data_IF_169342908586
#
_entry.id   IF_169342908586
#
_cell.length_a   1.000
_cell.length_b   1.000
_cell.length_c   1.000
_cell.angle_alpha   90.00
_cell.angle_beta   90.00
_cell.angle_gamma   90.00
#
_symmetry.space_group_name_H-M   'P 1'
#
loop_
_entity.id
_entity.type
_entity.pdbx_description
1 polymer ?
2 non-polymer ?
3 non-polymer ?
4 non-polymer ?
5 non-polymer ?
6 water ?
#
# COMPACT_ATOMS: atom_id res chain seq x y z
N UNK A 1 -8.58 16.17 12.72
CA UNK A 1 -9.39 16.15 11.48
C UNK A 1 -10.28 14.94 11.41
N UNK A 2 -11.44 15.07 10.80
CA UNK A 2 -12.39 13.97 10.68
C UNK A 2 -12.00 12.94 9.63
N UNK A 3 -11.56 13.42 8.47
CA UNK A 3 -11.14 12.55 7.37
C UNK A 3 -9.63 12.44 7.29
N UNK A 4 -9.10 11.31 7.76
CA UNK A 4 -7.66 11.09 7.78
C UNK A 4 -7.22 10.06 6.75
N UNK A 5 -6.12 10.34 6.05
CA UNK A 5 -5.55 9.46 5.04
C UNK A 5 -4.22 8.92 5.56
N UNK A 6 -4.02 7.62 5.42
CA UNK A 6 -2.78 6.99 5.84
C UNK A 6 -2.18 6.32 4.62
N UNK A 7 -1.02 6.78 4.18
CA UNK A 7 -0.38 6.20 3.00
C UNK A 7 1.13 6.04 3.15
N UNK A 8 1.72 5.27 2.25
CA UNK A 8 3.15 5.04 2.28
C UNK A 8 3.93 6.10 1.52
N UNK A 9 4.92 6.68 2.17
CA UNK A 9 5.71 7.72 1.54
C UNK A 9 6.85 7.19 0.69
N UNK A 10 7.11 5.90 0.77
CA UNK A 10 8.22 5.30 0.03
C UNK A 10 7.80 4.29 -1.04
N UNK A 11 8.24 3.04 -0.92
CA UNK A 11 7.89 2.00 -1.88
C UNK A 11 6.99 0.92 -1.27
N UNK A 12 6.15 1.30 -0.32
CA UNK A 12 5.26 0.36 0.32
C UNK A 12 5.86 -0.34 1.54
N UNK A 13 5.02 -1.06 2.27
CA UNK A 13 5.48 -1.80 3.45
C UNK A 13 6.14 -0.96 4.53
N UNK A 14 5.69 0.28 4.65
CA UNK A 14 6.23 1.18 5.67
C UNK A 14 5.57 0.89 7.02
N UNK A 15 4.54 0.04 7.01
CA UNK A 15 3.83 -0.29 8.24
C UNK A 15 2.51 0.46 8.33
N UNK A 16 1.80 0.55 7.22
CA UNK A 16 0.52 1.25 7.16
C UNK A 16 -0.57 0.50 7.92
N UNK A 17 -0.60 -0.82 7.73
CA UNK A 17 -1.58 -1.68 8.39
C UNK A 17 -1.62 -1.47 9.89
N UNK A 18 -0.45 -1.46 10.52
CA UNK A 18 -0.38 -1.25 11.97
C UNK A 18 -0.99 0.08 12.36
N UNK A 19 -0.57 1.15 11.68
CA UNK A 19 -1.08 2.48 12.01
C UNK A 19 -2.57 2.64 11.82
N UNK A 20 -3.11 2.04 10.78
CA UNK A 20 -4.54 2.11 10.52
C UNK A 20 -5.30 1.49 11.68
N UNK A 21 -4.93 0.25 12.04
CA UNK A 21 -5.54 -0.49 13.15
C UNK A 21 -5.46 0.31 14.45
N UNK A 22 -4.29 0.85 14.73
CA UNK A 22 -4.07 1.65 15.93
C UNK A 22 -4.99 2.87 15.99
N UNK A 23 -5.08 3.60 14.88
CA UNK A 23 -5.88 4.81 14.84
C UNK A 23 -7.39 4.62 14.63
N UNK A 24 -7.82 3.43 14.23
CA UNK A 24 -9.24 3.18 14.00
C UNK A 24 -10.10 3.08 15.26
N UNK A 25 -9.44 3.14 16.41
CA UNK A 25 -10.11 3.09 17.70
C UNK A 25 -11.15 4.21 17.75
N UNK A 26 -10.84 5.32 17.08
CA UNK A 26 -11.73 6.48 17.05
C UNK A 26 -12.49 6.71 15.74
N UNK A 27 -12.33 5.82 14.77
CA UNK A 27 -13.00 5.98 13.50
C UNK A 27 -14.27 5.17 13.35
N UNK A 28 -15.20 5.67 12.55
CA UNK A 28 -16.45 4.98 12.26
C UNK A 28 -16.26 4.19 10.98
N UNK A 29 -15.44 4.71 10.07
CA UNK A 29 -15.18 4.07 8.78
C UNK A 29 -13.70 4.02 8.42
N UNK A 30 -13.31 2.95 7.74
CA UNK A 30 -11.95 2.76 7.24
C UNK A 30 -12.18 2.34 5.79
N UNK A 31 -11.53 3.03 4.85
CA UNK A 31 -11.71 2.77 3.42
C UNK A 31 -10.43 2.46 2.65
N UNK A 32 -10.46 1.41 1.85
CA UNK A 32 -9.35 1.06 0.96
C UNK A 32 -9.77 1.73 -0.37
N UNK A 33 -8.87 2.43 -1.04
CA UNK A 33 -9.26 3.14 -2.26
C UNK A 33 -8.47 2.84 -3.53
N UNK A 34 -7.48 1.94 -3.44
CA UNK A 34 -6.68 1.57 -4.60
C UNK A 34 -5.90 0.29 -4.36
N UNK A 35 -5.44 -0.32 -5.45
CA UNK A 35 -4.70 -1.56 -5.32
C UNK A 35 -5.67 -2.73 -5.25
N UNK A 36 -5.15 -3.88 -4.84
CA UNK A 36 -5.96 -5.08 -4.72
C UNK A 36 -5.32 -5.96 -3.68
N UNK A 37 -5.19 -7.25 -3.96
CA UNK A 37 -4.60 -8.15 -3.00
C UNK A 37 -3.09 -8.27 -3.08
N UNK A 38 -2.45 -7.31 -3.74
CA UNK A 38 -0.99 -7.29 -3.83
C UNK A 38 -0.48 -6.64 -2.54
N UNK A 39 -1.39 -5.93 -1.86
CA UNK A 39 -1.09 -5.28 -0.60
C UNK A 39 -0.99 -6.34 0.50
N UNK A 40 -0.07 -6.13 1.44
CA UNK A 40 0.09 -7.07 2.53
C UNK A 40 0.34 -6.22 3.75
N UNK A 41 -0.70 -5.98 4.53
CA UNK A 41 -0.62 -5.15 5.72
C UNK A 41 -0.69 -6.03 6.97
N UNK A 42 0.42 -6.07 7.72
CA UNK A 42 0.54 -6.88 8.93
C UNK A 42 0.11 -6.21 10.23
N UNK A 43 -0.77 -6.85 10.98
CA UNK A 43 -1.20 -6.31 12.26
C UNK A 43 -0.77 -7.30 13.34
N UNK A 44 -0.32 -6.80 14.47
CA UNK A 44 0.09 -7.66 15.57
C UNK A 44 -0.54 -7.12 16.86
N UNK A 45 -1.55 -7.84 17.36
CA UNK A 45 -2.25 -7.43 18.58
C UNK A 45 -1.93 -8.43 19.68
N UNK A 46 -1.31 -7.96 20.76
CA UNK A 46 -0.94 -8.82 21.86
C UNK A 46 -0.23 -10.07 21.37
N UNK A 47 0.66 -9.86 20.40
CA UNK A 47 1.44 -10.96 19.83
C UNK A 47 0.77 -11.76 18.74
N UNK A 48 -0.53 -11.54 18.53
CA UNK A 48 -1.27 -12.26 17.51
C UNK A 48 -1.04 -11.53 16.17
N UNK A 49 -0.63 -12.26 15.15
CA UNK A 49 -0.35 -11.67 13.84
C UNK A 49 -1.41 -11.93 12.78
N UNK A 50 -1.94 -10.85 12.21
CA UNK A 50 -2.95 -10.95 11.17
C UNK A 50 -2.40 -10.24 9.94
N UNK A 51 -2.49 -10.88 8.78
CA UNK A 51 -2.03 -10.23 7.55
C UNK A 51 -3.21 -10.10 6.58
N UNK A 52 -3.66 -8.87 6.39
CA UNK A 52 -4.77 -8.58 5.48
C UNK A 52 -4.18 -8.22 4.12
N UNK A 53 -4.99 -8.36 3.07
CA UNK A 53 -4.54 -8.04 1.72
C UNK A 53 -5.56 -7.18 1.01
N UNK A 54 -6.80 -7.65 1.00
CA UNK A 54 -7.87 -6.95 0.35
C UNK A 54 -8.78 -6.25 1.35
N UNK A 55 -8.98 -6.89 2.49
CA UNK A 55 -9.85 -6.35 3.54
C UNK A 55 -9.23 -5.25 4.39
N UNK A 56 -9.92 -4.11 4.51
CA UNK A 56 -9.42 -2.97 5.30
C UNK A 56 -8.94 -3.36 6.71
N UNK A 57 -7.86 -2.72 7.15
CA UNK A 57 -7.22 -2.97 8.43
C UNK A 57 -8.01 -2.62 9.67
N UNK A 58 -9.25 -2.17 9.52
CA UNK A 58 -10.05 -1.85 10.68
C UNK A 58 -11.08 -2.94 10.96
N UNK A 59 -10.94 -4.06 10.23
CA UNK A 59 -11.86 -5.19 10.31
C UNK A 59 -11.89 -5.93 11.66
N UNK A 60 -10.88 -5.71 12.50
CA UNK A 60 -10.84 -6.36 13.80
C UNK A 60 -11.58 -5.55 14.87
N UNK A 61 -12.06 -4.37 14.51
CA UNK A 61 -12.77 -3.54 15.47
C UNK A 61 -14.25 -3.55 15.14
N UNK A 62 -15.06 -3.93 16.11
CA UNK A 62 -16.49 -4.01 15.88
C UNK A 62 -17.17 -2.64 15.76
N UNK A 63 -16.45 -1.60 16.18
CA UNK A 63 -17.00 -0.25 16.09
C UNK A 63 -16.79 0.42 14.74
N UNK A 64 -16.04 -0.22 13.85
CA UNK A 64 -15.73 0.34 12.54
C UNK A 64 -16.32 -0.48 11.42
N UNK A 65 -16.81 0.20 10.37
CA UNK A 65 -17.35 -0.50 9.21
C UNK A 65 -16.30 -0.38 8.10
N UNK A 66 -15.76 -1.51 7.66
CA UNK A 66 -14.74 -1.51 6.62
C UNK A 66 -15.42 -1.38 5.26
N UNK A 67 -14.82 -0.60 4.37
CA UNK A 67 -15.36 -0.35 3.05
C UNK A 67 -14.29 -0.50 1.97
N UNK A 68 -14.58 -1.29 0.96
CA UNK A 68 -13.66 -1.47 -0.17
C UNK A 68 -14.17 -0.55 -1.27
N UNK A 69 -13.49 0.59 -1.43
CA UNK A 69 -13.89 1.58 -2.43
C UNK A 69 -13.72 1.17 -3.87
N UNK A 70 -14.38 1.90 -4.76
CA UNK A 70 -14.35 1.63 -6.19
C UNK A 70 -12.97 1.57 -6.85
N UNK A 71 -11.98 2.22 -6.24
CA UNK A 71 -10.65 2.21 -6.81
C UNK A 71 -9.98 0.84 -6.74
N UNK A 72 -10.40 0.04 -5.78
CA UNK A 72 -9.86 -1.29 -5.58
C UNK A 72 -10.30 -2.28 -6.67
N UNK A 73 -9.36 -3.10 -7.14
CA UNK A 73 -9.66 -4.14 -8.13
C UNK A 73 -9.84 -5.42 -7.31
N UNK A 74 -11.08 -5.89 -7.29
CA UNK A 74 -11.49 -7.05 -6.48
C UNK A 74 -11.43 -8.43 -7.10
N UNK A 75 -10.70 -9.32 -6.43
CA UNK A 75 -10.57 -10.71 -6.82
C UNK A 75 -11.58 -11.47 -5.95
N UNK A 76 -12.70 -11.93 -6.53
CA UNK A 76 -13.71 -12.66 -5.76
C UNK A 76 -13.12 -13.85 -4.99
N UNK A 77 -12.15 -14.51 -5.60
CA UNK A 77 -11.49 -15.64 -4.98
C UNK A 77 -10.62 -15.20 -3.81
N UNK A 78 -9.90 -14.10 -3.99
CA UNK A 78 -9.02 -13.58 -2.93
C UNK A 78 -9.85 -13.14 -1.73
N UNK A 79 -10.97 -12.48 -1.98
CA UNK A 79 -11.85 -12.02 -0.90
C UNK A 79 -12.38 -13.18 -0.07
N UNK A 80 -13.00 -14.15 -0.74
CA UNK A 80 -13.56 -15.32 -0.07
C UNK A 80 -12.54 -15.97 0.86
N UNK A 81 -11.37 -16.26 0.31
CA UNK A 81 -10.32 -16.89 1.09
C UNK A 81 -9.95 -16.11 2.35
N UNK A 82 -9.98 -14.79 2.26
CA UNK A 82 -9.62 -13.97 3.39
C UNK A 82 -10.78 -13.86 4.37
N UNK A 83 -11.99 -13.77 3.84
CA UNK A 83 -13.19 -13.67 4.65
C UNK A 83 -13.30 -14.92 5.54
N UNK A 84 -13.06 -16.08 4.93
CA UNK A 84 -13.12 -17.35 5.61
C UNK A 84 -12.12 -17.41 6.75
N UNK A 85 -10.84 -17.23 6.43
CA UNK A 85 -9.79 -17.27 7.44
C UNK A 85 -10.07 -16.38 8.65
N UNK A 86 -10.63 -15.20 8.40
CA UNK A 86 -10.97 -14.24 9.45
C UNK A 86 -12.18 -14.71 10.25
N UNK A 87 -13.19 -15.21 9.55
CA UNK A 87 -14.40 -15.69 10.21
C UNK A 87 -14.05 -16.84 11.16
N UNK A 88 -13.05 -17.62 10.80
CA UNK A 88 -12.60 -18.73 11.61
C UNK A 88 -11.92 -18.24 12.88
N UNK A 89 -11.54 -16.97 12.88
CA UNK A 89 -10.84 -16.40 14.02
C UNK A 89 -11.71 -15.47 14.84
N UNK A 90 -13.04 -15.64 14.70
CA UNK A 90 -13.98 -14.84 15.47
C UNK A 90 -14.29 -13.45 14.98
N UNK A 91 -13.94 -13.16 13.72
CA UNK A 91 -14.20 -11.86 13.13
C UNK A 91 -15.39 -11.98 12.20
N UNK A 92 -16.54 -11.41 12.58
CA UNK A 92 -17.71 -11.52 11.71
C UNK A 92 -17.58 -10.53 10.52
N UNK A 93 -16.76 -10.92 9.54
CA UNK A 93 -16.49 -10.12 8.36
C UNK A 93 -17.75 -9.56 7.69
N UNK A 94 -18.61 -10.45 7.22
CA UNK A 94 -19.85 -10.05 6.53
C UNK A 94 -20.69 -9.03 7.29
N UNK A 95 -20.56 -9.02 8.62
CA UNK A 95 -21.32 -8.07 9.44
C UNK A 95 -20.72 -6.66 9.38
N UNK A 96 -19.43 -6.55 9.08
CA UNK A 96 -18.81 -5.22 9.02
C UNK A 96 -18.10 -4.78 7.73
N UNK A 97 -18.20 -5.56 6.67
CA UNK A 97 -17.58 -5.23 5.40
C UNK A 97 -18.58 -4.81 4.35
N UNK A 98 -18.29 -3.70 3.68
CA UNK A 98 -19.12 -3.16 2.60
C UNK A 98 -18.22 -2.92 1.40
N UNK A 99 -18.79 -2.90 0.20
CA UNK A 99 -17.97 -2.68 -0.99
C UNK A 99 -18.70 -1.98 -2.13
N UNK A 100 -17.92 -1.49 -3.08
CA UNK A 100 -18.47 -0.76 -4.20
C UNK A 100 -18.83 -1.64 -5.39
N UNK A 101 -19.95 -1.33 -6.03
CA UNK A 101 -20.38 -2.06 -7.20
C UNK A 101 -19.54 -1.63 -8.40
N UNK A 102 -18.79 -0.53 -8.23
CA UNK A 102 -17.92 0.00 -9.27
C UNK A 102 -16.53 -0.64 -9.29
N UNK A 103 -16.18 -1.41 -8.27
CA UNK A 103 -14.87 -2.07 -8.22
C UNK A 103 -14.73 -3.03 -9.39
N UNK A 104 -13.61 -2.97 -10.13
CA UNK A 104 -13.38 -3.87 -11.27
C UNK A 104 -13.06 -5.25 -10.68
N UNK A 105 -13.37 -6.32 -11.40
CA UNK A 105 -13.10 -7.68 -10.93
C UNK A 105 -11.81 -8.26 -11.47
N UNK A 106 -11.04 -8.90 -10.60
CA UNK A 106 -9.82 -9.57 -11.04
C UNK A 106 -10.23 -11.04 -11.21
N UNK A 107 -10.14 -11.55 -12.43
CA UNK A 107 -10.49 -12.94 -12.69
C UNK A 107 -9.26 -13.75 -13.04
N UNK A 108 -9.46 -15.04 -13.32
CA UNK A 108 -8.36 -15.95 -13.62
C UNK A 108 -7.48 -15.54 -14.79
N UNK A 109 -8.11 -15.04 -15.84
CA UNK A 109 -7.35 -14.62 -17.00
C UNK A 109 -6.43 -13.43 -16.73
N UNK A 110 -6.79 -12.58 -15.77
CA UNK A 110 -5.95 -11.43 -15.41
C UNK A 110 -4.63 -11.90 -14.86
N UNK A 111 -4.66 -12.98 -14.08
CA UNK A 111 -3.47 -13.54 -13.49
C UNK A 111 -2.65 -14.24 -14.56
N UNK A 112 -3.35 -14.86 -15.51
CA UNK A 112 -2.70 -15.56 -16.61
C UNK A 112 -1.93 -14.53 -17.44
N UNK A 113 -2.59 -13.41 -17.74
CA UNK A 113 -1.98 -12.33 -18.50
C UNK A 113 -0.79 -11.71 -17.78
N UNK A 114 -0.91 -11.61 -16.46
CA UNK A 114 0.14 -11.04 -15.63
C UNK A 114 1.43 -11.84 -15.74
N UNK A 115 1.33 -13.15 -15.53
CA UNK A 115 2.50 -14.04 -15.60
C UNK A 115 3.10 -14.07 -17.00
N UNK A 116 2.23 -14.02 -18.01
CA UNK A 116 2.65 -14.06 -19.40
C UNK A 116 3.44 -12.79 -19.81
N UNK A 117 2.87 -11.62 -19.52
CA UNK A 117 3.54 -10.36 -19.86
C UNK A 117 4.90 -10.30 -19.15
N UNK A 118 4.93 -10.76 -17.91
CA UNK A 118 6.16 -10.76 -17.15
C UNK A 118 7.24 -11.64 -17.79
N UNK A 119 6.86 -12.83 -18.25
CA UNK A 119 7.85 -13.71 -18.89
C UNK A 119 8.28 -13.12 -20.23
N UNK A 120 7.37 -12.45 -20.91
CA UNK A 120 7.66 -11.83 -22.20
C UNK A 120 8.65 -10.68 -21.99
N UNK A 121 8.62 -10.08 -20.80
CA UNK A 121 9.53 -8.98 -20.46
C UNK A 121 10.95 -9.46 -20.27
N UNK A 122 11.08 -10.67 -19.74
CA UNK A 122 12.40 -11.23 -19.50
C UNK A 122 13.18 -10.48 -18.44
N UNK A 123 14.35 -9.97 -18.82
CA UNK A 123 15.20 -9.22 -17.90
C UNK A 123 14.61 -7.85 -17.58
N UNK A 124 13.63 -7.44 -18.37
CA UNK A 124 12.97 -6.15 -18.15
C UNK A 124 11.71 -6.37 -17.32
N UNK A 125 11.62 -7.52 -16.66
CA UNK A 125 10.46 -7.86 -15.83
C UNK A 125 10.27 -6.89 -14.67
N UNK A 126 9.03 -6.48 -14.44
CA UNK A 126 8.66 -5.57 -13.38
C UNK A 126 8.87 -6.23 -12.01
N UNK A 127 8.59 -7.53 -11.93
CA UNK A 127 8.69 -8.25 -10.68
C UNK A 127 7.41 -7.96 -9.92
N UNK A 128 6.27 -8.08 -10.63
CA UNK A 128 4.95 -7.85 -10.04
C UNK A 128 4.66 -8.93 -9.01
N UNK A 129 3.59 -8.75 -8.25
CA UNK A 129 3.22 -9.74 -7.24
C UNK A 129 2.43 -10.90 -7.86
N UNK A 130 2.21 -10.83 -9.17
CA UNK A 130 1.49 -11.85 -9.91
C UNK A 130 0.04 -12.08 -9.55
N UNK A 131 -0.62 -11.04 -9.05
CA UNK A 131 -2.02 -11.12 -8.65
C UNK A 131 -3.00 -10.61 -9.71
N UNK A 132 -2.51 -10.36 -10.91
CA UNK A 132 -3.37 -9.86 -11.98
C UNK A 132 -3.83 -8.40 -11.83
N UNK A 133 -3.18 -7.64 -10.95
CA UNK A 133 -3.54 -6.24 -10.70
C UNK A 133 -3.45 -5.37 -11.97
N UNK A 134 -2.33 -5.43 -12.67
CA UNK A 134 -2.14 -4.64 -13.87
C UNK A 134 -3.22 -4.89 -14.89
N UNK A 135 -3.39 -6.16 -15.31
CA UNK A 135 -4.41 -6.52 -16.31
C UNK A 135 -5.83 -6.10 -15.93
N UNK A 136 -6.14 -6.10 -14.64
CA UNK A 136 -7.46 -5.70 -14.19
C UNK A 136 -7.65 -4.20 -14.43
N UNK A 137 -6.67 -3.40 -14.02
CA UNK A 137 -6.73 -1.93 -14.22
C UNK A 137 -6.77 -1.59 -15.71
N UNK A 138 -6.08 -2.39 -16.53
CA UNK A 138 -6.05 -2.19 -17.95
C UNK A 138 -7.45 -2.39 -18.55
N UNK A 139 -8.13 -3.47 -18.17
CA UNK A 139 -9.48 -3.74 -18.67
C UNK A 139 -10.44 -2.64 -18.25
N UNK A 140 -10.21 -2.03 -17.11
CA UNK A 140 -11.06 -0.97 -16.62
C UNK A 140 -10.96 0.24 -17.56
N UNK A 141 -9.74 0.70 -17.76
CA UNK A 141 -9.44 1.83 -18.64
C UNK A 141 -9.93 1.60 -20.06
N UNK A 142 -9.74 0.39 -20.57
CA UNK A 142 -10.20 0.05 -21.91
C UNK A 142 -11.72 -0.07 -21.97
N UNK A 143 -12.39 0.05 -20.82
CA UNK A 143 -13.85 -0.01 -20.75
C UNK A 143 -14.45 -1.35 -21.20
N UNK A 144 -13.73 -2.44 -20.94
CA UNK A 144 -14.21 -3.76 -21.29
C UNK A 144 -14.22 -4.66 -20.06
N UNK A 145 -13.74 -4.13 -18.93
CA UNK A 145 -13.69 -4.90 -17.70
C UNK A 145 -15.04 -5.09 -17.04
N UNK A 146 -15.13 -6.12 -16.20
CA UNK A 146 -16.36 -6.44 -15.48
C UNK A 146 -16.26 -5.91 -14.05
N UNK A 147 -17.35 -5.38 -13.53
CA UNK A 147 -17.37 -4.85 -12.18
C UNK A 147 -18.34 -5.63 -11.31
N UNK A 148 -18.29 -5.39 -10.00
CA UNK A 148 -19.17 -6.07 -9.05
C UNK A 148 -20.65 -5.90 -9.43
N UNK A 149 -21.03 -4.70 -9.85
CA UNK A 149 -22.40 -4.45 -10.25
C UNK A 149 -22.88 -5.36 -11.36
N UNK A 150 -21.97 -5.99 -12.10
CA UNK A 150 -22.35 -6.88 -13.20
C UNK A 150 -22.94 -8.19 -12.70
N UNK A 151 -22.54 -8.58 -11.49
CA UNK A 151 -23.02 -9.82 -10.87
C UNK A 151 -24.53 -9.79 -10.56
N UNK A 152 -25.12 -8.60 -10.61
CA UNK A 152 -26.54 -8.45 -10.32
C UNK A 152 -27.47 -9.10 -11.34
N UNK A 153 -26.98 -9.29 -12.56
CA UNK A 153 -27.77 -9.92 -13.62
C UNK A 153 -26.88 -11.03 -14.18
N UNK A 154 -27.12 -12.25 -13.70
CA UNK A 154 -26.32 -13.41 -14.11
C UNK A 154 -26.24 -13.75 -15.60
N UNK A 155 -27.32 -13.57 -16.34
CA UNK A 155 -27.29 -13.90 -17.77
C UNK A 155 -26.40 -12.97 -18.58
N UNK A 156 -26.61 -11.66 -18.42
CA UNK A 156 -25.80 -10.69 -19.15
C UNK A 156 -24.34 -10.74 -18.70
N UNK A 157 -24.09 -11.15 -17.46
CA UNK A 157 -22.71 -11.26 -16.97
C UNK A 157 -21.99 -12.37 -17.72
N UNK A 158 -22.73 -13.45 -17.97
CA UNK A 158 -22.20 -14.61 -18.68
C UNK A 158 -21.87 -14.21 -20.13
N UNK A 159 -22.74 -13.38 -20.71
CA UNK A 159 -22.54 -12.92 -22.08
C UNK A 159 -21.34 -11.96 -22.16
N UNK A 160 -21.25 -11.05 -21.19
CA UNK A 160 -20.13 -10.11 -21.13
C UNK A 160 -18.82 -10.85 -20.92
N UNK A 161 -18.79 -11.74 -19.93
CA UNK A 161 -17.58 -12.52 -19.64
C UNK A 161 -17.19 -13.32 -20.88
N UNK A 162 -18.19 -13.75 -21.63
CA UNK A 162 -17.98 -14.53 -22.85
C UNK A 162 -17.11 -13.72 -23.81
N UNK A 163 -17.53 -12.47 -24.07
CA UNK A 163 -16.81 -11.57 -24.98
C UNK A 163 -15.39 -11.26 -24.54
N UNK A 164 -15.22 -10.87 -23.28
CA UNK A 164 -13.91 -10.51 -22.74
C UNK A 164 -12.89 -11.61 -22.78
N UNK A 165 -13.30 -12.83 -22.42
CA UNK A 165 -12.39 -13.97 -22.43
C UNK A 165 -12.03 -14.42 -23.84
N UNK A 166 -12.89 -14.14 -24.82
CA UNK A 166 -12.62 -14.49 -26.22
C UNK A 166 -11.39 -13.70 -26.62
N UNK A 167 -11.42 -12.41 -26.31
CA UNK A 167 -10.37 -11.47 -26.59
C UNK A 167 -9.09 -11.85 -25.83
N UNK A 168 -9.22 -12.11 -24.54
CA UNK A 168 -8.07 -12.45 -23.71
C UNK A 168 -7.39 -13.76 -24.01
N UNK A 169 -8.15 -14.74 -24.47
CA UNK A 169 -7.58 -16.03 -24.80
C UNK A 169 -6.82 -15.98 -26.13
N UNK A 170 -7.33 -15.21 -27.08
CA UNK A 170 -6.68 -15.08 -28.38
C UNK A 170 -5.23 -14.66 -28.17
N UNK A 171 -5.03 -13.61 -27.38
CA UNK A 171 -3.69 -13.14 -27.13
C UNK A 171 -2.86 -14.07 -26.27
N UNK A 172 -3.47 -14.67 -25.25
CA UNK A 172 -2.74 -15.59 -24.38
C UNK A 172 -2.23 -16.81 -25.14
N UNK A 173 -3.08 -17.31 -26.04
CA UNK A 173 -2.76 -18.48 -26.84
C UNK A 173 -1.91 -18.17 -28.08
N UNK A 174 -2.45 -17.30 -28.93
CA UNK A 174 -1.79 -16.91 -30.19
C UNK A 174 -0.52 -16.08 -30.06
N UNK A 175 -0.57 -15.03 -29.23
CA UNK A 175 0.59 -14.15 -29.05
C UNK A 175 1.58 -14.60 -27.99
N UNK A 176 1.10 -14.72 -26.75
CA UNK A 176 1.94 -15.14 -25.63
C UNK A 176 2.19 -16.65 -25.63
N UNK A 177 1.45 -17.37 -26.46
CA UNK A 177 1.57 -18.82 -26.58
C UNK A 177 1.55 -19.55 -25.24
N UNK A 178 0.52 -19.26 -24.45
CA UNK A 178 0.34 -19.87 -23.14
C UNK A 178 -1.00 -20.60 -23.13
N UNK A 179 -1.40 -21.08 -21.95
CA UNK A 179 -2.66 -21.81 -21.81
C UNK A 179 -3.89 -20.90 -21.77
N UNK A 180 -4.95 -21.34 -22.44
CA UNK A 180 -6.20 -20.59 -22.46
C UNK A 180 -6.88 -20.79 -21.09
N UNK A 181 -7.64 -19.80 -20.67
CA UNK A 181 -8.35 -19.86 -19.40
C UNK A 181 -9.77 -20.34 -19.69
N UNK A 182 -10.18 -21.41 -19.01
CA UNK A 182 -11.52 -21.95 -19.25
C UNK A 182 -12.66 -21.08 -18.78
N UNK A 183 -13.46 -20.64 -19.74
CA UNK A 183 -14.62 -19.79 -19.49
C UNK A 183 -15.61 -20.35 -18.47
N UNK A 184 -15.89 -21.66 -18.57
CA UNK A 184 -16.85 -22.28 -17.67
C UNK A 184 -16.38 -22.33 -16.22
N UNK A 185 -15.09 -22.55 -15.99
CA UNK A 185 -14.60 -22.59 -14.61
C UNK A 185 -14.75 -21.22 -13.96
N UNK A 186 -14.34 -20.19 -14.70
CA UNK A 186 -14.45 -18.82 -14.22
C UNK A 186 -15.91 -18.48 -13.97
N UNK A 187 -16.76 -18.82 -14.93
CA UNK A 187 -18.19 -18.54 -14.79
C UNK A 187 -18.79 -19.23 -13.58
N UNK A 188 -18.41 -20.49 -13.35
CA UNK A 188 -18.92 -21.26 -12.22
C UNK A 188 -18.40 -20.74 -10.90
N UNK A 189 -17.08 -20.55 -10.82
CA UNK A 189 -16.45 -20.05 -9.61
C UNK A 189 -17.03 -18.70 -9.18
N UNK A 190 -17.23 -17.81 -10.16
CA UNK A 190 -17.76 -16.48 -9.90
C UNK A 190 -19.20 -16.52 -9.38
N UNK A 191 -20.07 -17.21 -10.11
CA UNK A 191 -21.48 -17.30 -9.72
C UNK A 191 -21.70 -17.95 -8.36
N UNK A 192 -20.79 -18.84 -7.98
CA UNK A 192 -20.87 -19.52 -6.69
C UNK A 192 -20.77 -18.53 -5.53
N UNK A 193 -20.15 -17.38 -5.78
CA UNK A 193 -20.00 -16.38 -4.74
C UNK A 193 -20.67 -15.05 -5.09
N UNK A 194 -21.21 -14.97 -6.30
CA UNK A 194 -21.88 -13.76 -6.78
C UNK A 194 -22.83 -13.12 -5.79
N UNK A 195 -23.62 -13.95 -5.10
CA UNK A 195 -24.60 -13.46 -4.15
C UNK A 195 -24.01 -12.95 -2.85
N UNK A 196 -22.90 -13.55 -2.43
CA UNK A 196 -22.23 -13.12 -1.20
C UNK A 196 -21.73 -11.70 -1.37
N UNK A 197 -21.04 -11.49 -2.49
CA UNK A 197 -20.46 -10.19 -2.83
C UNK A 197 -21.52 -9.13 -2.98
N UNK A 198 -22.54 -9.42 -3.76
CA UNK A 198 -23.58 -8.43 -3.99
C UNK A 198 -24.39 -8.03 -2.75
N UNK A 199 -24.42 -8.90 -1.75
CA UNK A 199 -25.16 -8.59 -0.53
C UNK A 199 -24.45 -7.52 0.27
N UNK A 200 -23.16 -7.36 0.01
CA UNK A 200 -22.33 -6.37 0.69
C UNK A 200 -22.25 -5.01 -0.02
N UNK A 201 -22.85 -4.91 -1.19
CA UNK A 201 -22.81 -3.68 -1.98
C UNK A 201 -23.46 -2.47 -1.33
N UNK A 202 -22.79 -1.33 -1.42
CA UNK A 202 -23.30 -0.07 -0.89
C UNK A 202 -22.84 1.06 -1.81
N UNK A 203 -23.58 2.17 -1.83
CA UNK A 203 -23.20 3.34 -2.66
C UNK A 203 -22.14 4.08 -1.83
N UNK A 204 -20.89 3.69 -2.00
CA UNK A 204 -19.80 4.28 -1.24
C UNK A 204 -19.70 5.80 -1.25
N UNK A 205 -19.68 6.42 -2.42
CA UNK A 205 -19.54 7.87 -2.47
C UNK A 205 -20.67 8.60 -1.77
N UNK A 206 -21.90 8.10 -1.88
CA UNK A 206 -23.03 8.75 -1.20
C UNK A 206 -22.88 8.56 0.32
N UNK A 207 -22.53 7.35 0.74
CA UNK A 207 -22.34 7.03 2.16
C UNK A 207 -21.26 7.93 2.78
N UNK A 208 -20.14 8.09 2.06
CA UNK A 208 -19.03 8.93 2.55
C UNK A 208 -19.46 10.40 2.62
N UNK A 209 -20.40 10.78 1.77
CA UNK A 209 -20.88 12.16 1.82
C UNK A 209 -21.81 12.31 3.05
N UNK A 210 -22.48 11.23 3.43
CA UNK A 210 -23.37 11.21 4.60
C UNK A 210 -22.53 11.32 5.86
N UNK A 211 -21.48 10.50 5.92
CA UNK A 211 -20.57 10.46 7.04
C UNK A 211 -19.93 11.83 7.27
N UNK A 212 -19.58 12.48 6.17
CA UNK A 212 -18.94 13.78 6.18
C UNK A 212 -19.85 14.81 6.80
N UNK A 213 -21.11 14.85 6.36
CA UNK A 213 -22.05 15.83 6.89
C UNK A 213 -22.35 15.65 8.37
N UNK A 214 -22.30 14.41 8.85
CA UNK A 214 -22.53 14.11 10.26
C UNK A 214 -21.27 14.42 11.05
N UNK A 215 -20.15 14.48 10.34
CA UNK A 215 -18.87 14.77 10.97
C UNK A 215 -18.26 13.52 11.59
N UNK A 216 -18.55 12.35 11.02
CA UNK A 216 -17.99 11.11 11.53
C UNK A 216 -16.51 11.02 11.20
N UNK A 217 -15.79 10.18 11.93
CA UNK A 217 -14.37 10.00 11.67
C UNK A 217 -14.24 8.91 10.61
N UNK A 218 -13.47 9.21 9.57
CA UNK A 218 -13.24 8.27 8.48
C UNK A 218 -11.75 8.17 8.18
N UNK A 219 -11.24 6.94 8.08
CA UNK A 219 -9.84 6.76 7.78
C UNK A 219 -9.65 6.08 6.42
N UNK A 220 -8.74 6.61 5.62
CA UNK A 220 -8.46 6.05 4.31
C UNK A 220 -7.15 5.30 4.43
N UNK A 221 -7.18 4.05 4.03
CA UNK A 221 -5.99 3.21 4.13
C UNK A 221 -5.37 3.01 2.76
N UNK A 222 -4.15 3.54 2.58
CA UNK A 222 -3.50 3.40 1.30
C UNK A 222 -2.78 2.08 1.14
N UNK A 223 -2.54 1.68 -0.11
CA UNK A 223 -1.82 0.47 -0.43
C UNK A 223 -0.57 0.89 -1.21
N UNK A 224 0.49 0.08 -1.16
CA UNK A 224 1.75 0.37 -1.84
C UNK A 224 2.36 1.68 -1.32
N UNK A 225 3.19 2.33 -2.12
CA UNK A 225 3.83 3.56 -1.68
C UNK A 225 3.82 4.60 -2.78
N UNK A 226 4.21 5.83 -2.41
CA UNK A 226 4.24 6.96 -3.35
C UNK A 226 5.08 6.73 -4.60
N UNK A 227 6.28 6.18 -4.45
CA UNK A 227 7.14 5.96 -5.60
C UNK A 227 6.70 4.83 -6.50
N UNK A 228 5.58 4.19 -6.16
CA UNK A 228 5.04 3.11 -6.98
C UNK A 228 3.84 3.63 -7.75
N UNK A 229 3.56 4.92 -7.57
CA UNK A 229 2.47 5.59 -8.26
C UNK A 229 2.57 5.39 -9.78
N UNK A 230 1.45 5.13 -10.44
CA UNK A 230 1.42 4.88 -11.87
C UNK A 230 1.83 6.11 -12.71
N UNK A 231 1.51 7.30 -12.22
CA UNK A 231 1.86 8.55 -12.92
C UNK A 231 3.21 9.11 -12.48
N UNK A 232 3.35 9.32 -11.18
CA UNK A 232 4.54 9.93 -10.59
C UNK A 232 5.65 9.04 -10.08
N UNK A 233 5.48 7.72 -10.18
CA UNK A 233 6.52 6.84 -9.68
C UNK A 233 7.58 6.50 -10.71
N UNK A 234 8.47 5.58 -10.33
CA UNK A 234 9.55 5.17 -11.21
C UNK A 234 9.07 4.27 -12.35
N UNK A 235 8.25 4.84 -13.23
CA UNK A 235 7.69 4.16 -14.38
C UNK A 235 8.82 3.56 -15.21
N UNK A 236 8.62 2.34 -15.75
CA UNK A 236 7.45 1.48 -15.67
C UNK A 236 7.46 0.50 -14.48
N UNK A 237 8.41 0.68 -13.58
CA UNK A 237 8.53 -0.18 -12.41
C UNK A 237 7.64 0.39 -11.32
N UNK A 238 6.34 0.37 -11.60
CA UNK A 238 5.37 0.92 -10.68
C UNK A 238 4.19 -0.03 -10.61
N UNK A 239 3.21 0.35 -9.81
CA UNK A 239 1.98 -0.41 -9.69
C UNK A 239 1.00 0.33 -10.63
N UNK A 240 -0.06 -0.34 -11.06
CA UNK A 240 -1.01 0.27 -11.97
C UNK A 240 -2.10 1.19 -11.44
N UNK A 241 -1.95 1.68 -10.22
CA UNK A 241 -2.94 2.59 -9.64
C UNK A 241 -2.21 3.81 -9.08
N UNK A 242 -2.98 4.85 -8.75
CA UNK A 242 -2.40 6.04 -8.13
C UNK A 242 -2.32 5.79 -6.63
N UNK A 243 -1.10 5.61 -6.13
CA UNK A 243 -0.86 5.38 -4.72
C UNK A 243 -0.77 6.69 -3.94
N UNK A 244 -0.89 7.81 -4.64
CA UNK A 244 -0.83 9.11 -4.00
C UNK A 244 -2.20 9.60 -3.52
N UNK A 245 -2.16 10.60 -2.66
CA UNK A 245 -3.36 11.18 -2.04
C UNK A 245 -4.51 11.48 -2.98
N UNK A 246 -4.22 11.74 -4.24
CA UNK A 246 -5.27 12.04 -5.19
C UNK A 246 -6.11 10.82 -5.45
N UNK A 247 -5.51 9.64 -5.25
CA UNK A 247 -6.23 8.39 -5.46
C UNK A 247 -7.37 8.20 -4.47
N UNK A 248 -7.33 8.95 -3.37
CA UNK A 248 -8.37 8.86 -2.35
C UNK A 248 -9.70 9.30 -2.93
N UNK A 249 -9.71 10.42 -3.65
CA UNK A 249 -10.92 10.96 -4.24
C UNK A 249 -11.44 10.16 -5.42
N UNK A 250 -10.53 9.74 -6.28
CA UNK A 250 -10.94 8.99 -7.46
C UNK A 250 -11.35 7.59 -7.07
N UNK A 251 -10.68 7.03 -6.07
CA UNK A 251 -10.96 5.68 -5.61
C UNK A 251 -12.04 5.49 -4.57
N UNK A 252 -12.66 6.56 -4.09
CA UNK A 252 -13.72 6.42 -3.09
C UNK A 252 -14.92 7.32 -3.38
N UNK A 253 -14.68 8.41 -4.09
CA UNK A 253 -15.75 9.34 -4.40
C UNK A 253 -15.83 10.54 -3.47
N UNK A 254 -14.93 10.62 -2.49
CA UNK A 254 -14.91 11.76 -1.56
C UNK A 254 -14.29 12.95 -2.29
N UNK A 255 -14.89 14.12 -2.14
CA UNK A 255 -14.36 15.30 -2.78
C UNK A 255 -13.02 15.67 -2.18
N UNK A 256 -12.04 16.09 -3.00
CA UNK A 256 -10.68 16.48 -2.58
C UNK A 256 -10.65 17.48 -1.43
N UNK A 257 -11.57 18.42 -1.44
CA UNK A 257 -11.60 19.43 -0.39
C UNK A 257 -12.00 18.91 0.98
N UNK A 258 -12.35 17.64 1.06
CA UNK A 258 -12.76 17.05 2.34
C UNK A 258 -11.68 16.26 3.02
N UNK A 259 -10.54 16.11 2.35
CA UNK A 259 -9.40 15.42 2.95
C UNK A 259 -8.82 16.46 3.93
N UNK A 260 -8.83 16.14 5.22
CA UNK A 260 -8.34 17.07 6.22
C UNK A 260 -6.93 16.91 6.69
N UNK A 261 -6.45 15.68 6.75
CA UNK A 261 -5.12 15.46 7.24
C UNK A 261 -4.56 14.25 6.55
N UNK A 262 -3.36 14.38 5.99
CA UNK A 262 -2.72 13.28 5.32
C UNK A 262 -1.50 12.86 6.10
N UNK A 263 -1.55 11.64 6.63
CA UNK A 263 -0.47 11.11 7.43
C UNK A 263 0.43 10.24 6.57
N UNK A 264 1.71 10.61 6.48
CA UNK A 264 2.64 9.83 5.69
C UNK A 264 3.39 8.84 6.55
N UNK A 265 3.32 7.56 6.20
CA UNK A 265 4.02 6.53 6.94
C UNK A 265 5.45 6.49 6.41
N UNK A 266 6.40 6.68 7.31
CA UNK A 266 7.81 6.74 6.98
C UNK A 266 8.64 5.71 7.76
N UNK A 267 9.24 4.75 7.07
CA UNK A 267 10.09 3.77 7.71
C UNK A 267 11.45 4.42 8.07
N UNK A 268 12.11 3.93 9.11
CA UNK A 268 13.39 4.48 9.55
C UNK A 268 14.50 4.34 8.50
N UNK A 269 14.36 3.36 7.63
CA UNK A 269 15.31 3.11 6.55
C UNK A 269 14.43 2.85 5.34
N UNK A 270 14.98 2.30 4.27
CA UNK A 270 14.18 2.05 3.08
C UNK A 270 14.22 0.63 2.59
N UNK A 271 13.11 0.22 1.97
CA UNK A 271 12.99 -1.11 1.41
C UNK A 271 12.22 -1.01 0.12
N UNK A 272 12.49 -1.95 -0.76
CA UNK A 272 11.81 -2.03 -2.03
C UNK A 272 11.90 -3.48 -2.41
N UNK A 273 10.79 -4.05 -2.86
CA UNK A 273 10.78 -5.43 -3.29
C UNK A 273 10.33 -5.41 -4.73
N UNK A 274 11.11 -6.05 -5.59
CA UNK A 274 10.79 -6.03 -7.01
C UNK A 274 11.79 -5.12 -7.69
N UNK A 275 11.84 -5.19 -9.01
CA UNK A 275 12.76 -4.38 -9.82
C UNK A 275 12.50 -2.88 -9.73
N UNK A 276 13.49 -2.09 -10.15
CA UNK A 276 13.34 -0.64 -10.13
C UNK A 276 14.46 0.10 -9.43
N UNK A 277 14.66 1.38 -9.77
CA UNK A 277 15.71 2.22 -9.17
C UNK A 277 15.58 2.38 -7.65
N UNK A 278 16.70 2.25 -6.95
CA UNK A 278 16.75 2.36 -5.51
C UNK A 278 18.16 2.92 -5.16
N UNK A 279 18.33 4.24 -5.19
CA UNK A 279 19.61 4.91 -4.89
C UNK A 279 20.37 4.49 -3.64
N UNK A 280 19.75 4.62 -2.48
CA UNK A 280 20.39 4.27 -1.22
C UNK A 280 20.51 2.79 -0.91
N UNK A 281 20.22 1.93 -1.88
CA UNK A 281 20.30 0.50 -1.64
C UNK A 281 21.67 0.05 -1.16
N UNK A 282 21.68 -0.78 -0.13
CA UNK A 282 22.89 -1.31 0.45
C UNK A 282 23.08 -2.74 -0.04
N UNK A 283 24.31 -3.09 -0.39
CA UNK A 283 24.58 -4.45 -0.84
C UNK A 283 25.62 -5.08 0.10
N UNK A 284 25.87 -4.41 1.22
CA UNK A 284 26.86 -4.88 2.19
C UNK A 284 26.32 -5.52 3.46
N UNK A 285 27.15 -5.50 4.50
CA UNK A 285 26.83 -6.07 5.80
C UNK A 285 25.64 -5.36 6.45
N UNK A 286 25.63 -4.03 6.36
CA UNK A 286 24.56 -3.24 6.93
C UNK A 286 23.20 -3.49 6.25
N UNK A 287 23.25 -3.91 4.99
CA UNK A 287 22.03 -4.21 4.25
C UNK A 287 21.43 -5.49 4.81
N UNK A 288 22.28 -6.49 5.00
CA UNK A 288 21.86 -7.78 5.55
C UNK A 288 21.33 -7.58 6.97
N UNK A 289 21.93 -6.67 7.71
CA UNK A 289 21.52 -6.37 9.09
C UNK A 289 20.11 -5.81 9.13
N UNK A 290 19.82 -4.83 8.27
CA UNK A 290 18.51 -4.22 8.21
C UNK A 290 17.47 -5.27 7.80
N UNK A 291 17.82 -6.12 6.85
CA UNK A 291 16.92 -7.17 6.39
C UNK A 291 16.61 -8.15 7.51
N UNK A 292 17.66 -8.65 8.17
CA UNK A 292 17.52 -9.60 9.26
C UNK A 292 16.83 -9.00 10.47
N UNK A 293 17.36 -7.87 10.93
CA UNK A 293 16.82 -7.21 12.11
C UNK A 293 15.41 -6.69 11.87
N UNK A 294 15.08 -6.33 10.64
CA UNK A 294 13.76 -5.83 10.32
C UNK A 294 12.84 -6.90 9.73
N UNK A 295 13.38 -8.11 9.60
CA UNK A 295 12.66 -9.24 9.03
C UNK A 295 11.95 -8.83 7.74
N UNK A 296 12.72 -8.21 6.86
CA UNK A 296 12.19 -7.71 5.60
C UNK A 296 11.93 -8.75 4.51
N UNK A 297 10.74 -9.34 4.56
CA UNK A 297 10.29 -10.33 3.59
C UNK A 297 8.84 -10.04 3.21
N UNK A 298 8.55 -10.12 1.92
CA UNK A 298 7.23 -9.81 1.40
C UNK A 298 6.03 -10.36 2.14
N UNK A 299 5.17 -9.46 2.60
CA UNK A 299 3.97 -9.83 3.32
C UNK A 299 2.94 -10.50 2.40
N UNK A 300 3.21 -10.46 1.09
CA UNK A 300 2.32 -11.05 0.10
C UNK A 300 2.99 -12.14 -0.74
N UNK A 301 4.25 -11.93 -1.09
CA UNK A 301 4.97 -12.89 -1.93
C UNK A 301 6.10 -13.61 -1.20
N UNK A 302 6.45 -13.12 -0.02
CA UNK A 302 7.52 -13.77 0.72
C UNK A 302 8.90 -13.42 0.19
N UNK A 303 8.95 -12.53 -0.80
CA UNK A 303 10.21 -12.10 -1.39
C UNK A 303 11.03 -11.27 -0.41
N UNK A 304 12.34 -11.47 -0.44
CA UNK A 304 13.25 -10.70 0.41
C UNK A 304 13.21 -9.27 -0.10
N UNK A 305 12.91 -8.33 0.80
CA UNK A 305 12.86 -6.93 0.42
C UNK A 305 14.27 -6.32 0.38
N UNK A 306 14.51 -5.44 -0.58
CA UNK A 306 15.80 -4.77 -0.72
C UNK A 306 15.86 -3.67 0.34
N UNK A 307 16.99 -3.54 1.02
CA UNK A 307 17.10 -2.52 2.06
C UNK A 307 18.08 -1.41 1.72
N UNK A 308 18.00 -0.30 2.44
CA UNK A 308 18.89 0.80 2.17
C UNK A 308 18.66 1.89 3.19
N UNK A 309 19.45 2.95 3.10
CA UNK A 309 19.31 4.07 4.03
C UNK A 309 18.11 4.90 3.65
N UNK A 310 17.57 5.64 4.61
CA UNK A 310 16.43 6.52 4.38
C UNK A 310 16.82 7.56 3.33
N UNK A 311 15.97 7.72 2.32
CA UNK A 311 16.22 8.68 1.25
C UNK A 311 15.36 9.92 1.41
N UNK A 312 15.97 10.96 1.97
CA UNK A 312 15.35 12.25 2.21
C UNK A 312 14.89 12.96 0.93
N UNK A 313 15.65 12.78 -0.16
CA UNK A 313 15.32 13.39 -1.43
C UNK A 313 13.99 12.86 -1.96
N UNK A 314 13.88 11.52 -1.99
CA UNK A 314 12.68 10.83 -2.47
C UNK A 314 11.47 11.12 -1.57
N UNK A 315 11.71 11.17 -0.26
CA UNK A 315 10.66 11.46 0.71
C UNK A 315 10.13 12.87 0.49
N UNK A 316 11.01 13.82 0.21
CA UNK A 316 10.54 15.18 -0.03
C UNK A 316 9.59 15.20 -1.21
N UNK A 317 9.82 14.33 -2.20
CA UNK A 317 8.92 14.26 -3.35
C UNK A 317 7.55 13.82 -2.84
N UNK A 318 7.57 12.87 -1.90
CA UNK A 318 6.35 12.33 -1.29
C UNK A 318 5.59 13.40 -0.52
N UNK A 319 6.31 14.24 0.23
CA UNK A 319 5.70 15.32 1.00
C UNK A 319 4.85 16.21 0.10
N UNK A 320 5.44 16.57 -1.03
CA UNK A 320 4.83 17.44 -2.03
C UNK A 320 3.67 16.85 -2.80
N UNK A 321 3.81 15.62 -3.31
CA UNK A 321 2.75 14.97 -4.06
C UNK A 321 1.47 14.72 -3.24
N UNK A 322 1.64 14.36 -1.96
CA UNK A 322 0.51 14.05 -1.09
C UNK A 322 0.01 15.14 -0.17
N UNK A 323 0.68 16.30 -0.17
CA UNK A 323 0.34 17.40 0.72
C UNK A 323 0.28 16.88 2.16
N UNK A 324 1.32 16.14 2.54
CA UNK A 324 1.43 15.56 3.86
C UNK A 324 1.26 16.57 4.96
N UNK A 325 0.62 16.13 6.03
CA UNK A 325 0.39 16.96 7.18
C UNK A 325 1.37 16.57 8.26
N UNK A 326 1.74 15.30 8.27
CA UNK A 326 2.65 14.80 9.28
C UNK A 326 3.14 13.41 8.91
N UNK A 327 4.11 12.92 9.65
CA UNK A 327 4.70 11.62 9.40
C UNK A 327 4.47 10.73 10.59
N UNK A 328 4.64 9.43 10.36
CA UNK A 328 4.58 8.45 11.42
C UNK A 328 5.83 7.68 11.11
N UNK A 329 6.82 7.77 11.98
CA UNK A 329 8.07 7.07 11.76
C UNK A 329 7.98 5.68 12.35
N UNK A 330 8.28 4.67 11.55
CA UNK A 330 8.21 3.29 12.02
C UNK A 330 9.56 2.57 11.93
N UNK A 331 9.65 1.47 12.69
CA UNK A 331 10.83 0.63 12.72
C UNK A 331 12.11 1.33 13.15
N UNK A 332 11.96 2.32 14.02
CA UNK A 332 13.08 3.06 14.57
C UNK A 332 13.94 2.05 15.33
N UNK A 333 13.24 1.12 15.99
CA UNK A 333 13.84 0.07 16.80
C UNK A 333 14.77 -0.85 16.03
N UNK A 334 14.60 -0.94 14.72
CA UNK A 334 15.46 -1.81 13.94
C UNK A 334 16.88 -1.24 13.80
N UNK A 335 16.99 0.09 13.90
CA UNK A 335 18.28 0.76 13.79
C UNK A 335 19.18 0.63 15.01
N UNK A 336 18.66 0.02 16.09
CA UNK A 336 19.42 -0.15 17.33
C UNK A 336 20.72 -0.94 17.15
N UNK A 337 21.80 -0.45 17.76
CA UNK A 337 23.06 -1.13 17.67
C UNK A 337 24.02 -0.68 16.58
N UNK A 338 23.52 0.04 15.58
CA UNK A 338 24.36 0.54 14.50
C UNK A 338 25.29 1.64 15.01
N UNK A 339 26.54 1.61 14.58
CA UNK A 339 27.51 2.61 15.01
C UNK A 339 27.17 3.97 14.41
N UNK A 340 26.67 3.95 13.18
CA UNK A 340 26.29 5.17 12.47
C UNK A 340 25.12 4.91 11.52
N UNK A 341 24.30 5.94 11.31
CA UNK A 341 23.15 5.84 10.42
C UNK A 341 23.29 6.97 9.39
N UNK A 342 22.90 6.71 8.16
CA UNK A 342 23.01 7.71 7.11
C UNK A 342 21.66 8.13 6.52
N UNK A 343 21.59 9.39 6.11
CA UNK A 343 20.40 9.97 5.49
C UNK A 343 20.82 10.52 4.15
N UNK A 344 20.24 10.05 3.06
CA UNK A 344 20.59 10.62 1.76
C UNK A 344 19.99 12.02 1.70
N UNK A 345 20.86 13.03 1.65
CA UNK A 345 20.39 14.42 1.61
C UNK A 345 20.33 15.07 0.23
N UNK A 346 20.94 14.45 -0.78
CA UNK A 346 20.92 15.00 -2.14
C UNK A 346 21.45 13.96 -3.12
N UNK A 347 21.20 14.18 -4.41
CA UNK A 347 21.64 13.25 -5.45
C UNK A 347 22.75 13.83 -6.32
N UNK A 348 23.72 12.99 -6.66
CA UNK A 348 24.80 13.36 -7.55
C UNK A 348 24.36 12.80 -8.91
N UNK A 349 23.97 13.67 -9.83
CA UNK A 349 23.54 13.22 -11.16
C UNK A 349 24.72 12.71 -11.99
N UNK A 350 24.44 11.87 -12.98
CA UNK A 350 25.50 11.32 -13.83
C UNK A 350 26.33 12.39 -14.56
N UNK A 351 25.82 13.62 -14.62
CA UNK A 351 26.53 14.70 -15.28
C UNK A 351 27.28 15.63 -14.34
N UNK A 352 27.45 15.19 -13.09
CA UNK A 352 28.18 15.98 -12.13
C UNK A 352 27.38 16.91 -11.25
N UNK A 353 26.16 17.26 -11.66
CA UNK A 353 25.31 18.16 -10.86
C UNK A 353 24.79 17.52 -9.58
N UNK A 354 24.68 18.32 -8.53
CA UNK A 354 24.14 17.84 -7.26
C UNK A 354 22.73 18.37 -7.16
N UNK A 355 21.73 17.49 -7.28
CA UNK A 355 20.34 17.89 -7.20
C UNK A 355 19.64 17.49 -5.89
N UNK A 356 18.53 18.15 -5.58
CA UNK A 356 17.76 17.86 -4.38
C UNK A 356 16.31 17.47 -4.70
N UNK A 357 16.09 17.13 -5.97
CA UNK A 357 14.79 16.70 -6.45
C UNK A 357 15.04 15.34 -7.11
N UNK A 358 13.99 14.56 -7.25
CA UNK A 358 14.14 13.22 -7.83
C UNK A 358 13.79 13.15 -9.31
N UNK A 359 14.42 12.23 -10.04
CA UNK A 359 14.15 12.04 -11.47
C UNK A 359 12.77 11.43 -11.52
N UNK A 360 12.11 11.43 -12.68
CA UNK A 360 10.78 10.85 -12.73
C UNK A 360 10.83 9.39 -13.18
N UNK A 361 10.81 9.18 -14.49
CA UNK A 361 10.86 7.82 -15.06
C UNK A 361 12.09 7.06 -14.62
N UNK A 362 11.93 5.73 -14.48
CA UNK A 362 13.01 4.84 -14.06
C UNK A 362 14.32 5.01 -14.84
N UNK A 363 14.22 5.27 -16.14
CA UNK A 363 15.42 5.45 -16.95
C UNK A 363 16.22 6.67 -16.52
N UNK A 364 15.55 7.73 -16.11
CA UNK A 364 16.25 8.94 -15.67
C UNK A 364 16.92 8.76 -14.30
N UNK A 365 16.77 7.59 -13.70
CA UNK A 365 17.39 7.33 -12.41
C UNK A 365 18.74 6.63 -12.59
N UNK A 366 18.95 6.00 -13.74
CA UNK A 366 20.22 5.31 -13.97
C UNK A 366 21.40 6.25 -13.81
N UNK A 367 22.37 5.83 -13.00
CA UNK A 367 23.55 6.62 -12.77
C UNK A 367 23.49 7.54 -11.57
N UNK A 368 22.31 7.68 -10.97
CA UNK A 368 22.18 8.56 -9.80
C UNK A 368 22.90 7.98 -8.58
N UNK A 369 23.62 8.84 -7.87
CA UNK A 369 24.36 8.43 -6.68
C UNK A 369 23.93 9.23 -5.46
N UNK A 370 23.68 8.54 -4.34
CA UNK A 370 23.25 9.25 -3.13
C UNK A 370 24.38 10.03 -2.45
N UNK A 371 24.04 11.18 -1.89
CA UNK A 371 24.98 11.99 -1.16
C UNK A 371 24.52 11.93 0.30
N UNK A 372 25.27 11.19 1.11
CA UNK A 372 24.91 11.00 2.50
C UNK A 372 25.23 12.07 3.51
N UNK A 373 24.75 11.83 4.72
CA UNK A 373 24.97 12.69 5.87
C UNK A 373 24.97 11.62 6.94
N UNK A 374 26.13 11.41 7.54
CA UNK A 374 26.29 10.38 8.55
C UNK A 374 26.02 10.90 9.96
N UNK A 375 25.30 10.11 10.74
CA UNK A 375 24.96 10.46 12.11
C UNK A 375 25.28 9.30 13.03
N UNK A 376 25.56 9.60 14.29
CA UNK A 376 25.88 8.54 15.25
C UNK A 376 24.66 7.70 15.62
N UNK A 377 24.86 6.39 15.71
CA UNK A 377 23.78 5.50 16.07
C UNK A 377 23.61 5.50 17.58
N UNK A 378 22.93 4.48 18.09
CA UNK A 378 22.70 4.35 19.52
C UNK A 378 22.74 2.88 19.93
N UNK A 379 23.27 2.62 21.12
CA UNK A 379 23.40 1.27 21.65
C UNK A 379 22.12 0.90 22.41
N UNK A 380 21.51 1.91 23.02
CA UNK A 380 20.28 1.71 23.78
C UNK A 380 19.21 1.06 22.91
N UNK A 381 18.38 0.23 23.55
CA UNK A 381 17.29 -0.44 22.89
C UNK A 381 16.06 0.45 22.95
N UNK A 382 15.47 0.74 21.80
CA UNK A 382 14.29 1.59 21.74
C UNK A 382 13.02 0.75 21.57
N UNK A 383 13.20 -0.55 21.32
CA UNK A 383 12.07 -1.45 21.11
C UNK A 383 11.04 -1.39 22.24
N UNK A 384 9.79 -1.14 21.87
CA UNK A 384 8.71 -1.05 22.84
C UNK A 384 8.55 0.27 23.57
N UNK A 385 9.53 1.17 23.46
CA UNK A 385 9.44 2.48 24.13
C UNK A 385 8.18 3.22 23.72
N UNK A 386 7.40 3.65 24.72
CA UNK A 386 6.15 4.34 24.45
C UNK A 386 6.11 5.83 24.79
N UNK A 387 7.28 6.43 24.97
CA UNK A 387 7.38 7.87 25.27
C UNK A 387 8.74 8.41 24.87
N UNK A 388 8.77 9.65 24.39
CA UNK A 388 10.02 10.28 23.96
C UNK A 388 11.13 10.19 25.00
N UNK A 389 10.76 10.29 26.26
CA UNK A 389 11.73 10.22 27.35
C UNK A 389 12.43 8.86 27.46
N UNK A 390 12.06 7.93 26.60
CA UNK A 390 12.70 6.62 26.61
C UNK A 390 13.65 6.44 25.44
N UNK A 391 13.68 7.45 24.56
CA UNK A 391 14.54 7.43 23.38
C UNK A 391 15.88 8.10 23.64
N UNK A 392 16.99 7.45 23.26
CA UNK A 392 18.32 8.04 23.47
C UNK A 392 18.45 9.31 22.63
N UNK A 393 19.22 10.28 23.12
CA UNK A 393 19.41 11.56 22.42
C UNK A 393 19.73 11.39 20.94
N UNK A 394 20.63 10.45 20.63
CA UNK A 394 21.01 10.18 19.25
C UNK A 394 19.77 9.88 18.45
N UNK A 395 18.86 9.10 19.02
CA UNK A 395 17.61 8.75 18.35
C UNK A 395 16.75 10.00 18.16
N UNK A 396 16.80 10.89 19.15
CA UNK A 396 16.04 12.14 19.09
C UNK A 396 16.59 13.12 18.06
N UNK A 397 17.91 13.15 17.93
CA UNK A 397 18.54 14.03 16.96
C UNK A 397 18.21 13.54 15.56
N UNK A 398 18.08 12.22 15.43
CA UNK A 398 17.73 11.58 14.17
C UNK A 398 16.32 11.95 13.73
N UNK A 399 15.39 11.98 14.69
CA UNK A 399 14.00 12.34 14.43
C UNK A 399 13.98 13.80 13.99
N UNK A 400 14.68 14.64 14.76
CA UNK A 400 14.74 16.07 14.49
C UNK A 400 15.31 16.39 13.12
N UNK A 401 16.38 15.69 12.76
CA UNK A 401 17.04 15.90 11.48
C UNK A 401 16.07 15.64 10.32
N UNK A 402 15.37 14.51 10.38
CA UNK A 402 14.40 14.15 9.34
C UNK A 402 13.35 15.27 9.26
N UNK A 403 12.91 15.77 10.40
CA UNK A 403 11.93 16.84 10.42
C UNK A 403 12.51 18.08 9.74
N UNK A 404 13.76 18.40 10.06
CA UNK A 404 14.46 19.56 9.50
C UNK A 404 14.59 19.48 7.98
N UNK A 405 15.07 18.36 7.48
CA UNK A 405 15.25 18.18 6.05
C UNK A 405 13.94 18.24 5.29
N UNK A 406 12.91 17.63 5.88
CA UNK A 406 11.59 17.53 5.27
C UNK A 406 10.62 18.70 5.46
N UNK A 407 10.60 19.30 6.65
CA UNK A 407 9.69 20.40 6.88
C UNK A 407 8.31 19.92 7.36
N UNK A 408 8.21 18.62 7.62
CA UNK A 408 6.98 17.98 8.09
C UNK A 408 7.27 17.34 9.45
N UNK A 409 6.39 17.56 10.44
CA UNK A 409 6.61 16.97 11.77
C UNK A 409 6.34 15.46 11.84
N UNK A 410 6.96 14.81 12.82
CA UNK A 410 6.76 13.38 13.06
C UNK A 410 5.80 13.27 14.25
N UNK A 411 4.52 13.07 13.93
CA UNK A 411 3.46 12.99 14.93
C UNK A 411 3.33 11.67 15.63
N UNK A 412 3.84 10.60 15.05
CA UNK A 412 3.75 9.28 15.65
C UNK A 412 5.06 8.54 15.42
N UNK A 413 5.53 7.84 16.44
CA UNK A 413 6.76 7.06 16.33
C UNK A 413 6.42 5.63 16.80
N UNK A 414 6.70 4.66 15.94
CA UNK A 414 6.44 3.25 16.21
C UNK A 414 7.77 2.57 16.53
N UNK A 415 7.82 1.90 17.67
CA UNK A 415 9.03 1.23 18.15
C UNK A 415 8.93 -0.30 18.22
N UNK A 416 7.97 -0.86 17.52
CA UNK A 416 7.79 -2.31 17.52
C UNK A 416 6.56 -2.66 16.72
N UNK A 417 6.38 -3.93 16.34
CA UNK A 417 5.23 -4.36 15.55
C UNK A 417 3.86 -4.40 16.24
N UNK A 418 3.84 -4.57 17.56
CA UNK A 418 2.56 -4.61 18.27
C UNK A 418 1.87 -3.27 18.29
N UNK A 419 0.54 -3.33 18.29
CA UNK A 419 -0.30 -2.16 18.33
C UNK A 419 0.06 -1.15 19.42
N UNK A 420 0.48 -1.65 20.58
CA UNK A 420 0.82 -0.80 21.72
C UNK A 420 2.24 -0.23 21.78
N UNK A 421 3.16 -0.84 21.04
CA UNK A 421 4.55 -0.41 20.97
C UNK A 421 4.59 0.83 20.06
N UNK A 422 3.94 1.90 20.51
CA UNK A 422 3.84 3.11 19.73
C UNK A 422 3.76 4.33 20.66
N UNK A 423 4.03 5.50 20.09
CA UNK A 423 3.91 6.74 20.83
C UNK A 423 3.31 7.82 19.93
N UNK A 424 2.08 8.20 20.27
CA UNK A 424 1.37 9.22 19.52
C UNK A 424 1.66 10.57 20.15
N UNK A 425 2.43 11.40 19.45
CA UNK A 425 2.74 12.72 19.96
C UNK A 425 1.56 13.61 19.62
N UNK A 426 0.86 13.27 18.56
CA UNK A 426 -0.30 14.04 18.11
C UNK A 426 -1.25 13.12 17.33
N UNK A 427 -2.53 13.17 17.68
CA UNK A 427 -3.54 12.34 17.00
C UNK A 427 -4.09 13.14 15.81
N UNK A 428 -3.99 12.58 14.60
CA UNK A 428 -4.47 13.24 13.39
C UNK A 428 -5.93 13.65 13.47
N UNK A 429 -6.73 12.88 14.19
CA UNK A 429 -8.16 13.18 14.34
C UNK A 429 -8.40 14.45 15.16
N UNK A 430 -7.42 14.81 15.99
CA UNK A 430 -7.49 16.00 16.81
C UNK A 430 -6.76 17.17 16.15
N UNK A 431 -5.98 16.86 15.12
CA UNK A 431 -5.21 17.87 14.39
C UNK A 431 -6.05 18.61 13.35
#
# INVERSE_FOLDING_TARGET
>A
GNNVVVLGTQWGDEGKGKIVDLLTERAKYVVRYQGGHNAGHTLVINGEKTVLHLIPSGILRENVTSIIGNGVVLSPAALMKEMKELEDRGIPVRERLLLSEACPLILDYHVALDNAREKARGAKAIGTTGRGIGPAYEDKVARRGLRVGDLFDKETFAEKLKEVMEYHNFQLVNYYKAEAVDYQKVLDDTMAVADILTSMVVDVSDLLDQARQRGDFVMFEGAQGTLLDIDHGTYPYVTSSNTTAGGVATGSGLGPRYVDYVLGILKAYSTRVGAGPFPTELFDETGEFLCKQGNEFGATTGRRRRTGWLDTVAVRRAVQLNSLSGFCLTKLDVLDGLKEVKLCVAYRMPDGREVTTTPLAADDWKGVEPIYETMPGWSESTFGVKDRSGLPQAALNYIKRIEELTGVPIDIISTGPDRTETMILRDPFDA
#
